data_IF_465994063136
#
_entry.id   IF_465994063136
#
_cell.length_a   1.000
_cell.length_b   1.000
_cell.length_c   1.000
_cell.angle_alpha   90.00
_cell.angle_beta   90.00
_cell.angle_gamma   90.00
#
_symmetry.space_group_name_H-M   'P 1'
#
loop_
_entity.id
_entity.type
_entity.pdbx_description
1 polymer ?
#
# COMPACT_ATOMS: atom_id res chain seq x y z
N UNK A 1 3.02 -21.96 -14.04
CA UNK A 1 2.78 -21.03 -15.19
C UNK A 1 2.37 -19.76 -14.67
N UNK A 2 2.51 -18.65 -14.42
CA UNK A 2 1.89 -17.18 -13.48
C UNK A 2 1.40 -16.67 -15.15
N UNK A 3 0.17 -17.12 -15.41
CA UNK A 3 -0.49 -16.93 -16.17
C UNK A 3 -1.38 -15.57 -16.52
N UNK A 4 -1.40 -14.34 -17.15
CA UNK A 4 -2.58 -13.89 -17.86
C UNK A 4 -4.08 -14.34 -17.10
N UNK A 5 -4.31 -15.55 -17.09
CA UNK A 5 -5.56 -16.36 -16.80
C UNK A 5 -5.46 -16.67 -14.71
N UNK A 6 -4.82 -16.73 -14.53
CA UNK A 6 -4.22 -16.94 -12.68
C UNK A 6 -4.31 -15.78 -12.23
N UNK A 7 -4.03 -14.35 -13.26
CA UNK A 7 -4.03 -13.01 -12.50
C UNK A 7 -5.74 -12.69 -12.45
N UNK A 8 -6.62 -12.79 -13.72
CA UNK A 8 -8.04 -12.83 -13.70
C UNK A 8 -8.29 -13.32 -12.36
N UNK A 9 -7.54 -14.78 -12.00
CA UNK A 9 -9.10 -15.77 -11.30
C UNK A 9 -8.51 -15.21 -9.60
N UNK A 10 -7.36 -13.87 -9.22
CA UNK A 10 -7.31 -13.62 -8.85
C UNK A 10 -8.07 -12.68 -8.14
N UNK A 11 -8.36 -11.43 -9.72
CA UNK A 11 -9.00 -10.34 -9.45
C UNK A 11 -10.16 -11.05 -9.07
N UNK A 12 -11.13 -11.90 -9.76
CA UNK A 12 -12.49 -12.62 -9.67
C UNK A 12 -12.74 -12.86 -8.04
N UNK A 13 -11.34 -13.31 -7.13
CA UNK A 13 -12.25 -13.30 -5.74
C UNK A 13 -11.90 -12.56 -5.43
N UNK A 14 -11.22 -11.52 -5.78
CA UNK A 14 -11.35 -10.00 -5.19
C UNK A 14 -12.69 -9.58 -5.08
N UNK A 15 -13.15 -9.66 -6.09
CA UNK A 15 -14.72 -9.23 -6.35
C UNK A 15 -15.68 -9.64 -5.95
N UNK A 16 -15.41 -11.11 -5.36
CA UNK A 16 -16.54 -11.92 -4.73
C UNK A 16 -16.47 -12.03 -3.35
N UNK A 17 -15.34 -11.10 -2.85
CA UNK A 17 -14.86 -11.18 -1.71
C UNK A 17 -15.53 -9.58 -1.06
N UNK A 18 -16.09 -8.73 -2.24
CA UNK A 18 -16.50 -7.42 -2.05
C UNK A 18 -16.05 -6.09 -2.58
N UNK A 19 -15.02 -6.26 -3.33
CA UNK A 19 -14.08 -5.58 -3.70
C UNK A 19 -14.74 -4.63 -5.33
N UNK A 20 -15.68 -3.87 -5.10
CA UNK A 20 -16.49 -3.47 -5.95
C UNK A 20 -15.84 -1.88 -6.57
N UNK A 21 -14.87 -1.42 -6.49
CA UNK A 21 -14.22 -0.48 -7.50
C UNK A 21 -13.24 -1.24 -8.25
N UNK A 22 -14.03 -1.18 -9.81
CA UNK A 22 -13.49 -1.89 -10.75
C UNK A 22 -12.19 -1.35 -11.43
N UNK A 23 -11.72 0.06 -11.14
CA UNK A 23 -10.32 0.71 -11.34
C UNK A 23 -9.26 0.11 -10.06
N UNK A 24 -10.19 -0.13 -8.66
CA UNK A 24 -9.18 -0.90 -8.04
C UNK A 24 -8.74 -2.16 -8.88
N UNK A 25 -9.47 -2.36 -8.93
CA UNK A 25 -9.64 -4.11 -9.91
C UNK A 25 -8.89 -4.61 -10.83
N UNK A 26 -9.22 -3.04 -11.77
CA UNK A 26 -7.85 -3.09 -13.20
C UNK A 26 -6.71 -2.79 -12.82
N UNK A 27 -6.29 -1.83 -11.65
CA UNK A 27 -4.85 -1.78 -11.31
C UNK A 27 -4.31 -3.29 -10.72
N UNK A 28 -4.81 -3.81 -9.56
CA UNK A 28 -4.47 -4.98 -9.36
C UNK A 28 -4.58 -6.27 -10.41
N UNK A 29 -5.40 -6.03 -11.57
CA UNK A 29 -4.67 -7.02 -13.07
C UNK A 29 -3.57 -6.26 -13.77
N UNK A 30 -3.34 -4.87 -13.62
CA UNK A 30 -2.67 -4.74 -14.99
C UNK A 30 -0.96 -5.06 -13.93
N UNK A 31 -0.74 -5.50 -12.41
CA UNK A 31 0.58 -5.56 -11.79
C UNK A 31 0.72 -6.94 -11.95
N UNK A 32 1.63 -7.83 -12.47
CA UNK A 32 1.92 -9.36 -12.54
C UNK A 32 2.45 -9.53 -11.22
N UNK A 33 1.72 -9.57 -9.77
CA UNK A 33 2.55 -9.54 -8.61
C UNK A 33 3.90 -10.94 -8.75
N UNK A 34 3.57 -11.66 -9.54
CA UNK A 34 4.79 -12.48 -9.19
C UNK A 34 6.37 -12.21 -9.90
N UNK A 35 6.24 -11.00 -10.25
CA UNK A 35 7.52 -10.92 -10.69
C UNK A 35 8.20 -10.06 -8.88
N UNK A 36 7.29 -10.16 -8.04
CA UNK A 36 7.37 -9.17 -6.96
C UNK A 36 8.15 -10.25 -5.98
N UNK A 37 7.91 -11.36 -5.80
CA UNK A 37 7.60 -12.29 -4.65
C UNK A 37 9.33 -13.04 -5.14
N UNK A 38 9.64 -14.09 -4.24
CA UNK A 38 10.82 -14.70 -4.68
C UNK A 38 10.10 -15.78 -5.75
N UNK A 39 11.42 -16.36 -6.69
CA UNK A 39 11.16 -17.44 -7.73
C UNK A 39 10.24 -18.94 -7.33
N UNK A 40 10.96 -19.10 -6.39
CA UNK A 40 10.14 -20.51 -5.71
C UNK A 40 8.78 -20.14 -5.22
N UNK A 41 8.13 -19.10 -4.69
CA UNK A 41 6.47 -18.36 -4.51
C UNK A 41 5.90 -18.51 -5.50
N UNK A 42 6.69 -17.91 -6.84
CA UNK A 42 6.02 -17.60 -8.04
C UNK A 42 4.82 -18.55 -8.52
N UNK A 43 4.73 -19.66 -8.22
CA UNK A 43 3.31 -20.54 -8.15
C UNK A 43 2.33 -20.19 -7.53
N UNK A 44 3.02 -19.55 -6.29
CA UNK A 44 1.47 -18.97 -5.04
C UNK A 44 1.06 -17.79 -5.17
N UNK A 45 1.85 -16.68 -6.13
CA UNK A 45 1.93 -14.93 -6.10
C UNK A 45 0.33 -14.88 -6.39
N UNK A 46 -0.60 -15.19 -7.01
CA UNK A 46 -2.10 -15.41 -6.93
C UNK A 46 -3.07 -15.70 -5.96
N UNK A 47 -2.39 -16.62 -5.24
CA UNK A 47 -3.25 -16.69 -3.64
C UNK A 47 -3.37 -15.62 -3.07
N UNK A 48 -5.12 -16.00 -2.49
CA UNK A 48 -5.01 -14.41 -1.45
C UNK A 48 -4.59 -14.64 -0.35
N UNK A 49 -3.20 -14.77 -0.15
CA UNK A 49 -2.82 -14.69 0.81
C UNK A 49 -1.35 -13.88 1.31
N UNK A 50 -1.16 -13.39 2.67
CA UNK A 50 0.34 -13.06 2.37
C UNK A 50 1.30 -14.25 2.09
N UNK A 51 2.82 -13.52 1.50
CA UNK A 51 3.74 -14.56 1.22
C UNK A 51 5.10 -14.07 2.13
N UNK A 52 6.15 -14.56 2.35
CA UNK A 52 7.06 -14.49 2.73
C UNK A 52 8.12 -13.19 1.86
N UNK A 53 8.77 -12.32 2.33
CA UNK A 53 9.77 -11.58 1.28
C UNK A 53 11.63 -11.80 2.17
N UNK A 54 11.42 -12.54 2.67
CA UNK A 54 12.60 -12.52 3.76
C UNK A 54 12.69 -11.32 4.50
N UNK A 55 13.82 -10.88 5.23
CA UNK A 55 13.93 -10.01 6.61
C UNK A 55 12.79 -10.18 7.94
N UNK A 56 12.03 -11.19 7.82
CA UNK A 56 10.59 -11.06 8.99
C UNK A 56 9.33 -10.44 8.26
N UNK A 57 9.38 -10.11 6.65
CA UNK A 57 8.75 -9.72 6.06
C UNK A 57 7.64 -10.30 5.14
N UNK A 58 6.53 -9.78 4.73
CA UNK A 58 5.79 -10.32 3.81
C UNK A 58 5.21 -9.25 2.51
N UNK A 59 4.67 -9.80 1.37
CA UNK A 59 3.97 -8.87 0.63
C UNK A 59 2.59 -9.40 1.25
N UNK A 60 1.86 -8.06 1.39
CA UNK A 60 0.25 -7.80 1.85
C UNK A 60 -0.34 -9.17 0.93
N UNK A 61 -1.59 -9.48 1.37
CA UNK A 61 -2.43 -10.76 0.81
C UNK A 61 -2.81 -9.39 0.03
N UNK A 62 -3.20 -10.21 -1.05
CA UNK A 62 -4.32 -9.47 -2.07
C UNK A 62 -5.62 -8.83 -1.79
N UNK A 63 -5.93 -9.27 -1.09
CA UNK A 63 -7.46 -8.67 -0.90
C UNK A 63 -6.91 -7.28 -0.08
N UNK A 64 -6.14 -7.16 0.77
CA UNK A 64 -6.07 -6.19 1.87
C UNK A 64 -5.46 -4.92 1.16
N UNK A 65 -4.69 -5.53 0.11
CA UNK A 65 -4.02 -4.47 -0.80
C UNK A 65 -5.06 -3.58 -1.60
N UNK A 66 -6.15 -4.26 -2.22
CA UNK A 66 -7.52 -3.75 -2.91
C UNK A 66 -8.15 -2.88 -1.60
N UNK A 67 -8.53 -3.38 -0.72
CA UNK A 67 -9.67 -2.74 0.22
C UNK A 67 -8.96 -1.95 0.69
N UNK A 68 -7.83 -1.45 1.13
CA UNK A 68 -6.99 -0.55 1.78
C UNK A 68 -6.92 0.55 0.58
N UNK A 69 -6.71 0.52 -0.78
CA UNK A 69 -6.65 1.21 -1.78
C UNK A 69 -7.92 1.80 -2.41
N UNK A 70 -9.35 0.54 -2.12
CA UNK A 70 -10.51 1.39 -2.28
C UNK A 70 -11.09 2.12 -0.78
N UNK A 71 -10.83 1.89 0.13
CA UNK A 71 -10.98 3.04 1.01
C UNK A 71 -10.74 4.15 0.93
N UNK A 72 -9.10 4.35 -0.02
CA UNK A 72 -8.90 5.45 -0.14
C UNK A 72 -9.02 6.14 -1.38
N UNK A 73 -9.82 5.52 -1.82
CA UNK A 73 -10.78 6.02 -3.06
C UNK A 73 -11.88 6.69 -3.23
N UNK A 74 -12.90 5.86 -2.28
CA UNK A 74 -14.05 5.61 -1.90
C UNK A 74 -14.85 7.31 -2.30
N UNK A 75 -15.46 7.58 -3.12
CA UNK A 75 -16.21 9.02 -3.05
C UNK A 75 -15.00 10.21 -3.17
N UNK A 76 -13.91 10.16 -4.06
CA UNK A 76 -12.72 10.67 -4.59
C UNK A 76 -13.04 10.10 -5.79
N UNK A 77 -13.02 9.81 -6.89
CA UNK A 77 -12.67 8.93 -8.04
C UNK A 77 -12.63 10.33 -8.96
N UNK A 78 -13.56 11.11 -9.05
CA UNK A 78 -13.84 12.42 -9.87
C UNK A 78 -12.69 13.40 -9.41
N UNK A 79 -12.32 13.82 -7.92
CA UNK A 79 -11.89 14.77 -7.48
C UNK A 79 -10.48 14.93 -7.31
N UNK A 80 -9.61 13.71 -7.60
CA UNK A 80 -7.71 13.76 -7.38
C UNK A 80 -7.98 13.14 -8.74
N UNK A 81 -6.66 13.38 -9.50
CA UNK A 81 -5.63 12.72 -10.47
C UNK A 81 -5.61 11.21 -10.29
N UNK A 82 -6.92 10.32 -10.39
CA UNK A 82 -6.24 8.96 -10.25
C UNK A 82 -7.29 8.86 -9.40
N UNK A 83 -7.36 9.28 -8.75
CA UNK A 83 -8.46 8.90 -7.38
C UNK A 83 -7.68 9.24 -6.06
N UNK A 84 -6.17 8.89 -6.23
CA UNK A 84 -5.74 8.93 -5.28
C UNK A 84 -4.52 10.38 -5.01
N UNK A 85 -4.46 11.00 -6.22
CA UNK A 85 -3.90 12.23 -5.88
C UNK A 85 -2.38 11.94 -5.79
N UNK A 86 -1.23 12.75 -5.20
CA UNK A 86 -0.34 12.75 -4.65
C UNK A 86 -0.05 11.34 -3.57
N UNK A 87 0.54 10.24 -3.48
CA UNK A 87 0.37 9.44 -2.31
C UNK A 87 1.64 9.35 -2.20
N UNK A 88 1.85 8.73 0.01
CA UNK A 88 2.88 8.57 0.28
C UNK A 88 2.52 6.74 0.91
N UNK A 89 3.72 5.75 0.50
CA UNK A 89 3.40 4.61 0.84
C UNK A 89 4.09 4.41 2.16
N UNK A 90 4.03 3.70 3.37
CA UNK A 90 4.88 3.53 4.05
C UNK A 90 5.30 2.10 4.21
N UNK A 91 6.56 1.53 3.99
CA UNK A 91 6.95 0.20 3.87
C UNK A 91 6.01 -0.86 2.88
N UNK A 92 7.13 -0.19 1.54
CA UNK A 92 7.30 -0.19 0.09
C UNK A 92 7.65 -2.11 -0.12
N UNK A 93 8.48 -2.68 0.93
CA UNK A 93 9.00 -4.17 1.27
C UNK A 93 9.08 -4.22 -0.51
N UNK A 94 8.60 -4.91 -1.28
CA UNK A 94 9.35 -5.51 -2.84
C UNK A 94 8.59 -5.03 -3.84
N UNK A 95 7.99 -3.38 -3.14
CA UNK A 95 7.48 -2.50 -4.41
C UNK A 95 6.51 -3.02 -4.86
N UNK A 96 5.45 -4.50 -4.82
CA UNK A 96 4.19 -4.52 -4.96
C UNK A 96 3.21 -3.45 -4.88
N UNK A 97 2.88 -3.35 -3.85
CA UNK A 97 2.22 -2.26 -3.44
C UNK A 97 2.35 -0.67 -3.94
N UNK A 98 3.15 -0.19 -3.91
CA UNK A 98 3.67 0.73 -4.83
C UNK A 98 3.57 1.00 -6.56
N UNK A 99 3.52 -0.49 -7.14
CA UNK A 99 3.35 0.04 -8.35
C UNK A 99 2.02 -0.59 -8.45
N UNK A 100 1.05 -0.88 -7.84
CA UNK A 100 -0.41 -1.28 -7.72
C UNK A 100 -0.86 0.81 -7.63
N UNK A 101 -0.50 0.92 -6.32
CA UNK A 101 -0.94 2.53 -6.12
C UNK A 101 -0.31 3.56 -7.97
N UNK A 102 0.41 3.12 -8.23
CA UNK A 102 1.39 3.98 -9.35
C UNK A 102 0.50 3.92 -10.92
N UNK A 103 -0.91 2.72 -10.66
CA UNK A 103 -1.51 2.83 -11.98
C UNK A 103 -2.69 3.89 -11.51
N UNK A 104 -2.47 4.54 -10.04
CA UNK A 104 -4.12 4.79 -9.57
C UNK A 104 -3.37 6.95 -9.29
N UNK A 105 -2.30 6.56 -9.47
CA UNK A 105 -1.99 8.13 -8.53
C UNK A 105 -0.51 8.66 -9.60
N UNK A 106 -0.45 9.75 -9.37
CA UNK A 106 0.33 10.26 -10.50
C UNK A 106 1.98 10.67 -10.20
N UNK A 107 1.52 10.87 -8.69
CA UNK A 107 2.83 10.43 -8.10
C UNK A 107 3.14 9.79 -6.73
N UNK A 108 3.48 8.41 -6.54
CA UNK A 108 3.84 7.79 -5.45
C UNK A 108 5.61 7.99 -4.88
N UNK A 109 4.91 7.87 -3.38
CA UNK A 109 6.52 8.44 -2.71
C UNK A 109 6.32 7.25 -2.01
N UNK A 110 7.54 6.52 -1.92
CA UNK A 110 7.01 4.56 -0.87
C UNK A 110 8.77 4.68 0.14
N UNK A 111 8.35 4.93 1.29
CA UNK A 111 9.59 4.73 2.38
C UNK A 111 9.82 3.33 2.28
N UNK A 112 10.64 2.83 2.89
CA UNK A 112 11.38 1.64 3.27
C UNK A 112 12.40 1.06 3.85
N UNK A 113 12.58 0.67 4.95
CA UNK A 113 13.03 1.28 6.22
C UNK A 113 14.52 -0.09 5.83
N UNK A 114 14.35 -1.62 5.34
CA UNK A 114 15.67 -2.45 5.31
C UNK A 114 15.93 -2.43 4.08
N UNK A 115 17.35 -1.78 3.71
CA UNK A 115 18.30 -1.40 2.88
C UNK A 115 18.13 -2.78 1.82
N UNK A 116 17.98 -4.05 1.92
CA UNK A 116 18.04 -4.89 0.73
C UNK A 116 16.62 -5.03 0.11
N UNK A 117 15.52 -4.61 1.00
CA UNK A 117 14.09 -4.87 0.37
C UNK A 117 14.30 -3.67 -0.44
N UNK A 118 14.37 -1.91 -0.33
CA UNK A 118 14.45 -1.36 -1.26
C UNK A 118 15.42 -1.15 -2.68
N UNK A 119 16.25 -2.01 -2.38
CA UNK A 119 17.44 -2.33 -3.93
C UNK A 119 16.03 -3.57 -5.29
N UNK A 120 15.69 -4.30 -3.79
CA UNK A 120 14.41 -5.40 -4.40
C UNK A 120 13.52 -4.57 -5.50
N UNK A 121 13.32 -3.68 -4.18
CA UNK A 121 11.91 -2.99 -4.93
C UNK A 121 12.32 -1.75 -5.97
N UNK A 122 13.75 -1.10 -6.08
CA UNK A 122 13.96 -0.67 -7.20
C UNK A 122 14.03 -1.40 -8.27
N UNK A 123 14.66 -2.69 -8.20
CA UNK A 123 14.48 -3.78 -9.53
C UNK A 123 13.20 -4.16 -9.97
N UNK A 124 12.53 -4.35 -9.39
CA UNK A 124 11.24 -4.64 -9.68
C UNK A 124 10.31 -3.99 -10.08
N UNK A 125 10.37 -2.56 -9.41
CA UNK A 125 9.91 -1.47 -10.12
C UNK A 125 10.75 -0.90 -11.89
N UNK A 126 11.80 -1.15 -11.81
CA UNK A 126 12.17 -1.11 -13.03
C UNK A 126 12.13 -1.85 -14.20
N UNK A 127 11.79 -3.08 -13.90
CA UNK A 127 11.34 -4.21 -14.66
C UNK A 127 9.73 -4.06 -15.43
N UNK A 128 8.72 -3.23 -14.04
CA UNK A 128 8.12 -2.91 -14.18
C UNK A 128 7.29 -1.50 -15.53
N UNK A 129 8.66 -0.93 -15.43
CA UNK A 129 8.33 0.30 -15.84
C UNK A 129 7.80 1.93 -15.50
N UNK A 130 7.57 1.41 -14.00
CA UNK A 130 6.92 2.36 -13.10
C UNK A 130 7.71 3.44 -12.86
N UNK A 131 7.82 4.60 -13.42
CA UNK A 131 8.51 5.86 -13.41
C UNK A 131 8.04 7.07 -12.43
N UNK A 132 7.09 6.84 -12.21
CA UNK A 132 6.34 7.59 -11.05
C UNK A 132 6.25 7.30 -9.90
N UNK A 133 7.24 6.03 -9.17
CA UNK A 133 7.39 5.43 -7.76
C UNK A 133 8.68 6.10 -7.47
N UNK A 134 8.64 7.20 -6.33
CA UNK A 134 9.92 7.26 -5.47
C UNK A 134 10.45 7.00 -4.38
N UNK A 135 11.08 5.89 -4.25
CA UNK A 135 11.86 5.21 -3.40
C UNK A 135 12.34 5.93 -2.23
N UNK A 136 12.60 5.90 -0.92
CA UNK A 136 12.87 6.08 0.10
C UNK A 136 13.71 5.50 1.02
N UNK A 137 15.03 5.37 1.21
CA UNK A 137 15.46 4.28 2.73
C UNK A 137 15.07 5.48 3.88
N UNK A 138 14.32 5.18 4.46
CA UNK A 138 13.87 6.20 5.48
C UNK A 138 13.00 5.26 6.63
N UNK A 139 13.49 5.86 7.71
CA UNK A 139 12.11 5.75 8.89
C UNK A 139 10.98 5.96 8.52
N UNK A 140 9.70 5.13 8.25
CA UNK A 140 8.09 4.90 8.24
C UNK A 140 7.77 5.94 9.16
N UNK A 141 8.10 5.21 10.18
CA UNK A 141 7.03 6.54 11.34
C UNK A 141 7.15 8.20 11.09
N UNK A 142 8.37 8.41 10.45
CA UNK A 142 8.75 9.84 10.23
C UNK A 142 7.88 10.40 8.95
N UNK A 143 7.73 9.40 8.29
CA UNK A 143 7.15 9.38 6.79
C UNK A 143 7.80 10.06 5.68
N UNK A 144 8.07 11.19 5.09
CA UNK A 144 8.69 11.98 4.25
C UNK A 144 8.06 13.42 4.15
N UNK A 145 8.55 14.13 5.23
CA UNK A 145 8.25 15.48 5.50
C UNK A 145 8.49 16.30 4.62
N UNK A 146 10.01 16.38 3.62
CA UNK A 146 9.90 16.90 2.48
C UNK A 146 9.21 16.83 0.85
N UNK A 147 8.53 15.88 1.16
CA UNK A 147 7.41 16.18 -0.16
C UNK A 147 6.02 16.33 0.08
N UNK A 148 5.95 16.49 1.57
CA UNK A 148 4.76 16.90 1.88
C UNK A 148 3.79 17.92 1.43
N UNK A 149 2.14 17.95 1.00
CA UNK A 149 1.69 17.47 1.55
C UNK A 149 1.27 16.12 0.88
N UNK A 150 0.77 15.33 1.36
CA UNK A 150 -0.33 14.18 0.70
C UNK A 150 -1.59 13.97 0.56
N UNK A 151 -2.30 13.72 -0.64
CA UNK A 151 -3.67 13.62 -0.64
C UNK A 151 -3.92 12.18 -0.17
N UNK A 152 -3.10 11.28 -0.32
CA UNK A 152 -3.52 9.78 0.41
C UNK A 152 -2.12 9.35 0.73
N UNK A 153 -2.18 8.55 2.16
CA UNK A 153 -1.35 7.67 2.88
C UNK A 153 -1.76 6.58 3.19
N UNK A 154 -0.82 5.60 2.84
CA UNK A 154 -0.83 4.25 2.73
C UNK A 154 0.05 3.62 4.06
N UNK A 155 -0.22 2.97 4.77
CA UNK A 155 0.68 2.30 5.75
C UNK A 155 0.98 0.80 6.04
N UNK A 156 1.50 0.04 5.29
CA UNK A 156 1.22 -1.17 5.55
C UNK A 156 2.33 -1.90 6.30
N UNK A 157 2.42 -1.53 7.53
CA UNK A 157 2.91 -2.11 9.21
C UNK A 157 2.07 -1.09 10.28
N UNK A 158 1.72 -2.42 11.11
CA UNK A 158 0.90 -2.00 12.16
C UNK A 158 1.92 -1.06 13.46
N UNK A 159 0.83 0.28 13.51
CA UNK A 159 1.01 1.17 14.37
C UNK A 159 0.43 0.61 15.70
N UNK A 160 1.62 1.15 17.30
CA UNK A 160 0.23 0.58 18.36
C UNK A 160 -0.61 2.26 18.74
N UNK A 161 -0.50 2.90 17.34
CA UNK A 161 -1.02 4.44 17.57
C UNK A 161 -0.93 5.10 16.67
N UNK A 162 -1.63 5.89 15.95
CA UNK A 162 -1.54 6.43 14.70
C UNK A 162 -0.21 7.60 14.96
N UNK A 163 0.68 7.54 13.71
CA UNK A 163 1.88 8.43 13.80
C UNK A 163 1.44 9.89 13.87
N UNK A 164 1.94 10.68 15.12
CA UNK A 164 1.55 12.35 14.85
C UNK A 164 2.02 13.11 13.32
N UNK A 165 3.30 12.41 13.23
CA UNK A 165 3.90 12.84 11.61
C UNK A 165 3.74 12.36 10.66
N UNK A 166 2.76 11.94 10.46
CA UNK A 166 2.36 10.89 9.35
C UNK A 166 0.99 11.96 9.25
N UNK A 167 0.10 12.16 10.16
CA UNK A 167 -1.22 13.41 10.30
C UNK A 167 -1.07 14.41 10.09
N UNK A 168 0.32 14.90 10.52
CA UNK A 168 0.99 16.58 10.10
C UNK A 168 1.25 16.14 7.86
N UNK A 169 1.98 15.48 7.69
CA UNK A 169 1.75 15.37 6.26
C UNK A 169 0.39 15.03 5.03
N UNK A 170 -0.75 14.90 5.99
CA UNK A 170 -2.03 14.18 4.94
C UNK A 170 -2.30 15.58 4.88
N UNK A 171 -2.57 16.11 3.52
CA UNK A 171 -3.32 17.37 3.28
C UNK A 171 -4.76 17.38 3.98
N UNK A 172 -5.52 18.76 3.35
CA UNK A 172 -7.11 18.88 4.46
C UNK A 172 -7.62 18.31 2.96
N UNK A 173 -8.41 17.67 3.12
CA UNK A 173 -9.17 16.73 2.44
C UNK A 173 -8.76 15.14 1.76
N UNK A 174 -7.64 14.92 3.08
CA UNK A 174 -6.86 13.77 2.51
C UNK A 174 -6.85 12.68 3.38
N UNK A 175 -6.86 11.53 2.83
CA UNK A 175 -7.07 10.25 3.54
C UNK A 175 -6.12 9.28 3.94
N UNK A 176 -6.00 8.93 4.79
CA UNK A 176 -4.71 7.67 5.57
C UNK A 176 -5.64 5.85 5.94
N UNK A 177 -5.08 5.81 5.48
CA UNK A 177 -5.63 4.14 5.77
C UNK A 177 -3.78 3.46 6.43
N UNK A 178 -4.23 2.93 7.79
CA UNK A 178 -2.99 2.06 8.42
C UNK A 178 -3.80 0.58 9.39
N UNK A 179 -3.25 -0.18 9.61
CA UNK A 179 -3.81 -0.90 10.87
C UNK A 179 -2.92 -0.26 12.19
N UNK A 180 -3.72 -0.29 12.94
CA UNK A 180 -3.28 -0.26 14.17
C UNK A 180 -3.94 -1.23 15.32
N UNK A 181 -2.59 -1.20 16.27
CA UNK A 181 -3.20 -2.07 17.85
C UNK A 181 -1.35 -2.95 17.71
N UNK A 182 -1.15 -3.50 18.71
CA UNK A 182 -0.37 -4.09 19.61
C UNK A 182 -0.45 -5.32 19.27
N UNK A 183 -1.64 -6.12 19.82
CA UNK A 183 -2.02 -7.38 20.02
C UNK A 183 -2.85 -7.55 18.65
N UNK A 184 -4.67 -7.15 19.31
CA UNK A 184 -5.35 -7.42 17.94
C UNK A 184 -5.42 -5.94 17.60
N UNK A 185 -5.21 -6.11 16.53
CA UNK A 185 -5.04 -4.98 15.06
C UNK A 185 -6.37 -5.12 14.30
N UNK A 186 -6.54 -3.31 13.84
CA UNK A 186 -7.64 -3.12 12.76
C UNK A 186 -7.24 -2.02 11.51
N UNK A 187 -7.91 -1.83 10.82
CA UNK A 187 -7.90 -0.93 10.21
C UNK A 187 -8.06 -0.22 10.22
N UNK A 188 -7.91 1.29 10.00
CA UNK A 188 -8.13 2.55 10.74
C UNK A 188 -7.86 3.38 9.36
N UNK A 189 -9.53 4.24 9.13
CA UNK A 189 -9.11 4.87 7.76
C UNK A 189 -9.16 6.34 9.04
N UNK A 190 -8.21 7.54 8.50
CA UNK A 190 -8.45 8.87 8.99
C UNK A 190 -8.34 9.73 7.70
N UNK A 191 -9.36 10.78 7.86
CA UNK A 191 -9.84 11.64 7.38
C UNK A 191 -9.23 13.21 7.76
N UNK A 192 -8.35 14.25 7.02
CA UNK A 192 -8.47 15.63 7.67
C UNK A 192 -9.39 16.28 7.00
N UNK A 193 -9.91 17.07 7.73
CA UNK A 193 -10.96 18.03 7.87
C UNK A 193 -10.32 19.13 7.85
N UNK A 194 -11.53 20.62 7.41
CA UNK A 194 -10.53 21.45 8.07
C UNK A 194 -10.63 22.04 9.24
N UNK A 195 -11.23 20.99 10.40
CA UNK A 195 -11.43 21.15 11.60
C UNK A 195 -10.57 20.26 12.25
N UNK A 196 -10.30 19.36 11.67
CA UNK A 196 -9.45 18.09 12.49
C UNK A 196 -9.14 16.80 11.34
N UNK A 197 -8.92 15.56 12.66
CA UNK A 197 -9.23 14.31 11.97
C UNK A 197 -10.34 13.65 12.32
N UNK A 198 -11.03 12.94 11.32
CA UNK A 198 -12.25 11.88 12.07
C UNK A 198 -11.12 10.76 11.91
N UNK A 199 -11.54 9.45 12.43
CA UNK A 199 -11.02 8.45 12.56
C UNK A 199 -12.23 7.06 12.74
N UNK A 200 -11.92 6.64 11.89
CA UNK A 200 -12.95 5.20 11.46
C UNK A 200 -11.94 4.12 11.56
N UNK A 201 -13.08 2.84 12.38
CA UNK A 201 -12.29 1.73 13.18
C UNK A 201 -13.14 0.75 12.14
N UNK A 202 -12.03 -0.03 11.31
CA UNK A 202 -12.43 -1.23 10.02
C UNK A 202 -12.28 -2.72 10.95
N UNK A 203 -12.33 -3.19 9.51
CA UNK A 203 -12.16 -4.77 9.18
C UNK A 203 -10.85 -5.20 10.35
N UNK A 204 -10.60 -6.51 11.50
CA UNK A 204 -9.59 -6.91 11.91
C UNK A 204 -8.80 -7.25 11.00
N UNK A 205 -6.89 -7.23 11.24
CA UNK A 205 -6.41 -7.36 10.25
C UNK A 205 -4.94 -8.34 11.37
N UNK A 206 -4.21 -8.47 10.15
CA UNK A 206 -2.78 -8.16 10.75
C UNK A 206 -1.38 -8.20 10.01
N UNK A 207 -0.86 -7.88 10.32
CA UNK A 207 0.32 -6.74 9.60
C UNK A 207 1.87 -6.82 10.57
N UNK A 208 2.64 -7.00 10.23
CA UNK A 208 4.53 -6.30 10.70
C UNK A 208 4.04 -5.50 11.54
N UNK A 209 4.78 -5.53 12.37
CA UNK A 209 5.04 -3.91 14.03
C UNK A 209 5.59 -2.91 12.56
N UNK A 210 5.42 -1.73 12.73
CA UNK A 210 5.74 -0.27 12.35
C UNK A 210 6.60 -0.09 13.49
N UNK A 211 8.16 -0.58 12.95
CA UNK A 211 9.33 -0.53 13.81
C UNK A 211 9.72 1.07 13.33
N UNK A 212 10.74 2.02 14.15
CA UNK A 212 11.50 3.32 14.18
C UNK A 212 12.97 2.78 13.84
N UNK A 213 13.51 3.80 12.98
CA UNK A 213 14.43 3.70 12.63
C UNK A 213 15.03 2.91 10.91
N UNK A 214 15.85 2.97 10.70
CA UNK A 214 16.23 2.04 9.07
C UNK A 214 17.47 0.68 9.50
N UNK A 215 17.96 0.04 8.94
CA UNK A 215 17.79 -1.64 8.72
C UNK A 215 18.75 -1.63 7.42
#
# INVERSE_FOLDING_TARGET
MTSLRTRMRMVERLRDKGIVDETVLAAMAAVPRHIFVEEAMAHRAYEDTALPLGHSQTISQPYIVARMIELLRAGREQSLPGGLGKTLEIGAGCGYQAAVLAQLAPDVYAVERIEPLIERAKQNLRQMQQFNVRLKYADGQLGLPEAAPYHTIIVAAAANRVPPALLQQLAVGGRMVLPVGAGEQALHLIERTPQGFLETKLDAVRFVPLLSGVE
#
